data_IF_990408438960
#
_entry.id   IF_990408438960
#
_cell.length_a   1.000
_cell.length_b   1.000
_cell.length_c   1.000
_cell.angle_alpha   90.00
_cell.angle_beta   90.00
_cell.angle_gamma   90.00
#
_symmetry.space_group_name_H-M   'P 1'
#
loop_
_entity.id
_entity.type
_entity.pdbx_description
1 polymer ?
#
# COMPACT_ATOMS: atom_id res chain seq x y z
N UNK A 1 31.19 4.81 -3.29
CA UNK A 1 31.20 3.90 -2.19
C UNK A 1 32.62 4.09 -1.49
N UNK A 2 32.99 4.47 -0.70
CA UNK A 2 33.84 4.58 -0.29
C UNK A 2 34.89 2.75 0.17
N UNK A 3 36.42 3.22 -0.49
CA UNK A 3 37.20 1.83 -0.99
C UNK A 3 37.23 0.75 0.25
N UNK A 4 37.04 1.15 1.78
CA UNK A 4 37.09 0.52 2.82
C UNK A 4 35.94 -0.36 3.55
N UNK A 5 34.75 -0.32 2.52
CA UNK A 5 33.73 -0.53 2.77
C UNK A 5 34.07 -2.43 2.74
N UNK A 6 34.92 -2.76 2.63
CA UNK A 6 34.76 -4.25 1.76
C UNK A 6 36.09 -5.04 2.20
N UNK A 7 35.39 -6.15 3.86
CA UNK A 7 36.61 -6.64 4.49
C UNK A 7 37.82 -7.65 3.85
N UNK A 8 37.34 -7.82 2.64
CA UNK A 8 38.09 -8.56 1.84
C UNK A 8 38.76 -8.06 0.60
N UNK A 9 38.67 -6.67 0.41
CA UNK A 9 40.09 -5.78 -0.44
C UNK A 9 39.39 -6.08 -1.77
N UNK A 10 38.19 -6.03 -2.36
CA UNK A 10 37.40 -6.64 -3.27
C UNK A 10 37.54 -5.26 -4.12
N UNK A 11 37.88 -4.97 -5.18
CA UNK A 11 38.39 -3.66 -5.79
C UNK A 11 37.48 -4.16 -6.63
N UNK A 12 36.54 -4.59 -7.33
CA UNK A 12 35.84 -5.23 -8.29
C UNK A 12 34.72 -5.81 -8.16
N UNK A 13 33.11 -4.78 -7.66
CA UNK A 13 32.02 -5.71 -7.89
C UNK A 13 31.56 -5.78 -8.85
N UNK A 14 31.55 -7.47 -9.59
CA UNK A 14 30.42 -7.75 -10.43
C UNK A 14 29.00 -7.78 -10.47
N UNK A 15 28.79 -7.40 -10.92
CA UNK A 15 26.42 -7.63 -11.44
C UNK A 15 26.12 -8.57 -10.26
N UNK A 16 26.67 -9.75 -10.67
CA UNK A 16 26.52 -10.73 -9.79
C UNK A 16 26.51 -10.41 -7.96
N UNK A 17 27.68 -10.29 -7.92
CA UNK A 17 28.17 -9.52 -5.99
C UNK A 17 27.17 -8.63 -6.01
N UNK A 18 26.76 -7.43 -6.60
CA UNK A 18 25.64 -6.21 -6.38
C UNK A 18 24.28 -7.20 -6.28
N UNK A 19 24.17 -8.05 -7.04
CA UNK A 19 22.62 -8.55 -6.87
C UNK A 19 22.59 -9.51 -5.87
N UNK A 20 23.83 -9.89 -5.49
CA UNK A 20 23.89 -10.83 -4.33
C UNK A 20 23.44 -10.00 -2.88
N UNK A 21 24.46 -8.66 -3.14
CA UNK A 21 23.84 -7.70 -1.95
C UNK A 21 22.90 -7.48 -1.83
N UNK A 22 22.21 -6.86 -2.76
CA UNK A 22 20.79 -6.46 -2.76
C UNK A 22 20.10 -7.31 -2.64
N UNK A 23 20.07 -8.77 -2.67
CA UNK A 23 18.97 -9.99 -2.32
C UNK A 23 19.85 -10.18 -1.15
N UNK A 24 20.49 -10.08 -0.31
CA UNK A 24 21.21 -10.47 1.02
C UNK A 24 20.40 -9.03 2.15
N UNK A 25 21.08 -7.84 1.60
CA UNK A 25 20.99 -6.91 2.34
C UNK A 25 19.61 -5.89 2.11
N UNK A 26 19.69 -5.66 0.71
CA UNK A 26 18.54 -4.76 0.68
C UNK A 26 17.15 -5.35 0.30
N UNK A 27 16.77 -6.03 1.22
CA UNK A 27 15.35 -6.20 1.32
C UNK A 27 15.10 -5.86 2.64
N UNK A 28 14.07 -5.06 2.29
CA UNK A 28 13.37 -3.91 3.76
C UNK A 28 11.96 -3.75 3.25
N UNK A 29 11.25 -3.81 4.36
CA UNK A 29 9.69 -3.55 4.58
C UNK A 29 9.47 -2.19 3.89
N UNK A 30 8.79 -2.21 2.87
CA UNK A 30 8.31 -1.18 1.97
C UNK A 30 7.65 0.45 2.78
N UNK A 31 6.58 -0.85 3.85
CA UNK A 31 5.17 0.09 4.64
C UNK A 31 5.72 -0.06 6.16
N UNK A 32 5.00 0.83 6.86
CA UNK A 32 5.55 0.84 8.36
C UNK A 32 4.64 -0.11 9.24
N UNK A 33 3.32 -0.39 8.29
CA UNK A 33 2.50 -1.62 9.08
C UNK A 33 2.66 -2.70 8.69
N UNK A 34 3.68 -2.98 8.43
CA UNK A 34 4.38 -4.69 8.33
C UNK A 34 4.06 -5.34 9.50
N UNK A 35 4.47 -5.02 10.59
CA UNK A 35 4.82 -5.79 11.61
C UNK A 35 3.21 -6.34 12.55
N UNK A 36 1.95 -4.99 12.20
CA UNK A 36 0.96 -5.63 12.77
C UNK A 36 0.23 -6.43 11.93
N UNK A 37 0.03 -6.55 10.44
CA UNK A 37 -0.16 -7.16 9.28
C UNK A 37 0.61 -8.36 9.55
N UNK A 38 1.58 -8.80 9.72
CA UNK A 38 1.96 -10.15 9.55
C UNK A 38 1.70 -10.82 11.23
N UNK A 39 1.12 -9.95 11.88
CA UNK A 39 0.62 -10.56 13.27
C UNK A 39 -0.59 -11.16 12.97
N UNK A 40 -1.93 -10.35 12.10
CA UNK A 40 -2.39 -10.56 12.01
C UNK A 40 -2.76 -12.14 10.71
N UNK A 41 -1.92 -12.83 10.15
CA UNK A 41 -1.75 -14.08 9.21
C UNK A 41 -1.34 -13.60 8.12
N UNK A 42 -1.01 -12.00 7.71
CA UNK A 42 -0.99 -11.88 6.03
C UNK A 42 0.14 -12.58 5.23
N UNK A 43 1.07 -12.83 5.90
CA UNK A 43 2.10 -13.32 5.23
C UNK A 43 1.84 -15.10 4.65
N UNK A 44 1.11 -15.75 4.91
CA UNK A 44 0.26 -17.17 4.87
C UNK A 44 -0.99 -16.51 3.51
N UNK A 45 -1.62 -15.34 4.03
CA UNK A 45 -2.82 -15.27 3.42
C UNK A 45 -3.03 -14.55 2.43
N UNK A 46 -2.04 -13.74 2.05
CA UNK A 46 -1.86 -12.36 1.29
C UNK A 46 -0.38 -12.38 1.10
N UNK A 47 0.20 -13.77 0.82
CA UNK A 47 1.40 -14.07 0.27
C UNK A 47 2.10 -12.97 -0.78
N UNK A 48 1.49 -12.81 -1.93
CA UNK A 48 2.11 -11.72 -3.06
C UNK A 48 2.74 -10.38 -2.43
N UNK A 49 1.27 -10.22 -1.53
CA UNK A 49 0.77 -8.33 -1.07
C UNK A 49 1.86 -8.45 0.26
N UNK A 50 2.51 -9.40 0.96
CA UNK A 50 3.50 -8.87 1.77
C UNK A 50 4.66 -8.89 1.07
N UNK A 51 5.28 -9.99 0.37
CA UNK A 51 6.25 -10.16 -0.74
C UNK A 51 7.03 -8.93 -1.18
N UNK A 52 5.66 -7.54 -2.41
CA UNK A 52 5.85 -6.82 -2.83
C UNK A 52 6.04 -5.66 -1.52
N UNK A 53 5.37 -5.74 -0.45
CA UNK A 53 5.47 -4.26 0.35
C UNK A 53 6.34 -4.60 1.95
N UNK A 54 6.54 -6.06 2.35
CA UNK A 54 7.00 -5.91 3.61
C UNK A 54 7.53 -7.30 3.70
N UNK A 55 8.38 -7.83 2.84
CA UNK A 55 9.25 -8.82 2.04
C UNK A 55 10.19 -9.30 3.23
N UNK A 56 10.48 -8.40 4.10
CA UNK A 56 11.30 -8.99 5.51
C UNK A 56 10.26 -9.21 6.49
N UNK A 57 9.30 -8.43 6.94
CA UNK A 57 8.27 -9.14 8.32
C UNK A 57 8.25 -10.16 7.88
N UNK A 58 7.77 -10.95 6.58
CA UNK A 58 7.24 -12.21 6.35
C UNK A 58 8.41 -13.31 5.84
N UNK A 59 9.72 -13.06 6.25
CA UNK A 59 10.73 -13.86 5.60
C UNK A 59 10.93 -14.31 3.87
N UNK A 60 10.31 -13.42 3.12
CA UNK A 60 10.08 -13.63 2.03
C UNK A 60 10.95 -13.11 0.98
N UNK A 61 12.04 -12.44 1.18
CA UNK A 61 13.22 -11.90 0.69
C UNK A 61 13.94 -12.86 -0.20
N UNK A 62 14.05 -14.22 0.22
CA UNK A 62 14.54 -15.17 -0.45
C UNK A 62 14.05 -15.92 -1.73
N UNK A 63 12.37 -15.90 -1.27
CA UNK A 63 11.92 -16.71 -2.41
C UNK A 63 11.81 -16.42 -3.68
N UNK A 64 11.99 -17.32 -4.51
CA UNK A 64 11.94 -17.34 -5.42
C UNK A 64 10.89 -16.63 -6.50
N UNK A 65 10.72 -15.85 -7.04
CA UNK A 65 9.53 -15.13 -7.65
C UNK A 65 8.72 -16.36 -8.40
N UNK A 66 8.06 -16.96 -7.98
CA UNK A 66 7.32 -18.57 -7.99
C UNK A 66 6.65 -17.71 -9.50
N UNK A 67 7.42 -18.85 -10.53
CA UNK A 67 7.24 -18.47 -11.72
C UNK A 67 5.59 -18.15 -11.72
N UNK A 68 5.64 -16.65 -12.62
CA UNK A 68 4.37 -16.01 -12.97
C UNK A 68 3.27 -17.16 -13.58
N UNK A 69 2.71 -17.82 -12.54
CA UNK A 69 1.70 -18.97 -13.62
C UNK A 69 0.29 -18.12 -13.64
N UNK A 70 -0.23 -17.75 -14.74
CA UNK A 70 -1.28 -16.75 -14.93
C UNK A 70 -0.64 -15.59 -15.69
N UNK A 71 -0.55 -15.27 -16.45
CA UNK A 71 -1.79 -14.43 -17.77
C UNK A 71 -3.09 -14.99 -17.64
N UNK A 72 -3.77 -14.75 -16.36
CA UNK A 72 -5.11 -14.69 -16.47
C UNK A 72 -5.76 -13.92 -17.54
N UNK A 73 -5.98 -13.78 -18.12
CA UNK A 73 -6.46 -12.49 -19.30
C UNK A 73 -6.96 -11.40 -18.77
N UNK A 74 -6.93 -10.12 -18.75
CA UNK A 74 -7.05 -8.90 -17.68
C UNK A 74 -8.62 -8.97 -17.62
N UNK A 75 -9.54 -9.28 -16.65
CA UNK A 75 -11.37 -9.66 -16.46
C UNK A 75 -11.92 -8.10 -18.00
N UNK A 76 -12.30 -9.09 -19.10
CA UNK A 76 -12.87 -7.63 -19.85
C UNK A 76 -13.98 -7.43 -18.76
N UNK A 77 -14.22 -5.80 -19.02
CA UNK A 77 -15.27 -4.91 -18.53
C UNK A 77 -14.50 -4.87 -16.79
N UNK A 78 -13.60 -4.47 -16.10
CA UNK A 78 -13.37 -3.45 -15.30
C UNK A 78 -13.67 -1.72 -14.80
N UNK A 79 -14.15 -1.65 -13.69
CA UNK A 79 -14.96 -0.12 -13.19
C UNK A 79 -13.78 0.54 -12.58
N UNK A 80 -13.55 1.54 -13.17
CA UNK A 80 -12.39 2.03 -12.14
C UNK A 80 -13.23 2.97 -11.27
N UNK A 81 -13.01 3.03 -9.71
CA UNK A 81 -13.61 4.18 -8.94
C UNK A 81 -12.26 4.46 -8.55
N UNK A 82 -12.42 5.94 -8.35
CA UNK A 82 -11.26 6.84 -8.21
C UNK A 82 -12.20 7.85 -6.40
N UNK A 83 -11.44 7.30 -5.09
CA UNK A 83 -12.13 7.21 -3.59
C UNK A 83 -11.42 8.31 -2.82
N UNK A 84 -11.79 9.53 -2.71
CA UNK A 84 -10.96 10.18 -1.56
C UNK A 84 -10.46 8.91 -0.31
N UNK A 85 -9.29 9.19 0.13
CA UNK A 85 -8.81 9.06 1.56
C UNK A 85 -9.68 8.50 2.62
N UNK A 86 -9.42 7.19 3.23
CA UNK A 86 -10.89 7.56 4.47
C UNK A 86 -11.75 7.46 4.11
N UNK A 87 -12.75 7.11 2.63
CA UNK A 87 -14.09 6.81 2.51
C UNK A 87 -14.10 4.87 2.12
N UNK A 88 -15.29 4.99 2.53
CA UNK A 88 -15.60 3.37 2.31
C UNK A 88 -16.50 3.64 0.74
N UNK A 89 -15.82 2.39 0.36
CA UNK A 89 -16.60 1.85 -1.03
C UNK A 89 -17.36 0.57 -1.14
N UNK A 90 -18.64 0.49 -1.32
CA UNK A 90 -19.33 -0.48 -0.93
C UNK A 90 -19.53 -1.12 -2.58
N UNK A 91 -18.95 -2.59 -3.13
CA UNK A 91 -19.51 -3.63 -4.13
C UNK A 91 -20.50 -4.53 -3.30
N UNK A 92 -21.22 -4.85 -4.12
CA UNK A 92 -21.91 -5.64 -4.25
C UNK A 92 -22.21 -6.86 -5.91
N UNK A 93 -22.11 -8.15 -5.35
CA UNK A 93 -21.74 -9.14 -6.30
C UNK A 93 -23.20 -9.81 -6.79
N UNK A 94 -23.52 -9.80 -8.01
CA UNK A 94 -24.25 -10.80 -8.48
C UNK A 94 -25.93 -10.30 -7.77
N UNK A 95 -26.91 -11.11 -7.92
CA UNK A 95 -28.25 -10.82 -7.84
C UNK A 95 -28.73 -11.29 -6.55
N UNK A 96 -30.02 -10.76 -6.63
CA UNK A 96 -30.40 -10.92 -4.77
C UNK A 96 -31.76 -11.91 -5.37
N UNK A 97 -31.87 -13.45 -5.21
CA UNK A 97 -32.06 -14.36 -5.52
C UNK A 97 -32.63 -15.31 -3.93
N UNK A 98 -33.60 -14.66 -3.18
CA UNK A 98 -33.97 -15.20 -2.29
C UNK A 98 -34.04 -17.36 -2.37
N UNK A 99 -34.46 -17.56 -3.62
CA UNK A 99 -34.47 -19.06 -3.63
C UNK A 99 -33.64 -19.68 -3.76
N UNK A 100 -32.31 -19.15 -4.44
CA UNK A 100 -30.95 -19.67 -4.45
C UNK A 100 -30.11 -18.90 -4.26
N UNK A 101 -29.73 -18.47 -3.14
CA UNK A 101 -28.31 -17.69 -2.85
C UNK A 101 -27.06 -18.01 -3.48
N UNK A 102 -26.36 -17.38 -4.62
CA UNK A 102 -25.45 -17.67 -5.07
C UNK A 102 -24.12 -17.34 -3.98
N UNK A 103 -23.19 -18.54 -4.61
CA UNK A 103 -22.07 -19.23 -3.50
C UNK A 103 -21.09 -17.88 -4.05
N UNK A 104 -20.69 -16.58 -3.85
CA UNK A 104 -20.20 -15.52 -3.93
C UNK A 104 -18.35 -15.43 -3.70
N UNK A 105 -17.32 -15.10 -4.38
CA UNK A 105 -15.88 -15.63 -3.93
C UNK A 105 -15.32 -13.74 -4.03
N UNK A 106 -14.78 -13.18 -3.39
CA UNK A 106 -13.78 -12.04 -3.53
C UNK A 106 -12.54 -12.47 -3.49
N UNK A 107 -11.66 -11.10 -4.45
CA UNK A 107 -10.11 -11.46 -4.69
C UNK A 107 -9.99 -10.49 -4.79
N UNK A 108 -8.82 -9.72 -4.58
CA UNK A 108 -8.17 -8.82 -4.48
C UNK A 108 -6.72 -9.40 -4.95
N UNK A 109 -6.01 -8.58 -6.24
CA UNK A 109 -5.17 -8.22 -7.41
C UNK A 109 -5.04 -9.83 -7.85
N UNK A 110 -6.01 -10.99 -7.63
CA UNK A 110 -5.40 -11.90 -7.88
C UNK A 110 -5.90 -13.11 -6.72
N UNK A 111 -5.46 -13.29 -5.73
CA UNK A 111 -5.79 -13.26 -4.46
C UNK A 111 -7.05 -13.48 -3.70
N UNK A 112 -7.69 -14.58 -2.93
CA UNK A 112 -8.51 -15.10 -2.49
C UNK A 112 -8.71 -13.97 -1.39
N UNK A 113 -9.97 -13.29 -0.97
CA UNK A 113 -10.30 -12.99 0.34
C UNK A 113 -10.98 -13.84 1.09
N UNK A 114 -10.80 -14.27 1.85
CA UNK A 114 -10.80 -15.31 2.79
C UNK A 114 -11.85 -14.89 3.82
N UNK A 115 -11.20 -14.33 4.54
CA UNK A 115 -12.12 -13.40 5.58
C UNK A 115 -11.61 -11.84 5.36
N UNK A 116 -12.58 -11.25 6.68
CA UNK A 116 -12.53 -9.96 6.83
C UNK A 116 -11.23 -9.24 6.92
N UNK A 117 -11.10 -8.25 7.02
CA UNK A 117 -9.68 -7.46 7.76
C UNK A 117 -10.25 -6.43 8.63
N UNK A 118 -10.31 -6.40 9.75
CA UNK A 118 -11.05 -5.14 10.87
C UNK A 118 -10.47 -3.66 10.30
N UNK A 119 -11.18 -3.56 10.17
CA UNK A 119 -11.36 -1.64 9.67
C UNK A 119 -10.94 -1.65 8.20
N UNK A 120 -10.08 -2.56 7.62
CA UNK A 120 -10.15 -2.49 6.38
C UNK A 120 -11.30 -2.84 5.32
N UNK A 121 -11.27 -3.97 5.79
CA UNK A 121 -12.07 -4.71 4.57
C UNK A 121 -13.19 -5.59 5.30
N UNK A 122 -14.43 -5.38 5.32
CA UNK A 122 -15.49 -6.14 5.41
C UNK A 122 -16.40 -7.16 4.20
N UNK A 123 -16.33 -8.38 4.37
CA UNK A 123 -17.56 -9.26 3.49
C UNK A 123 -18.37 -9.71 4.12
N UNK A 124 -19.74 -9.56 3.66
CA UNK A 124 -20.75 -9.93 4.11
C UNK A 124 -22.16 -10.54 3.17
N UNK A 125 -22.03 -11.83 3.00
CA UNK A 125 -22.60 -12.63 2.15
C UNK A 125 -22.05 -12.13 0.59
N UNK A 126 -22.54 -11.18 -0.33
CA UNK A 126 -22.57 -10.72 -1.80
C UNK A 126 -22.09 -9.38 -1.47
N UNK A 127 -21.93 -8.60 -0.17
CA UNK A 127 -21.64 -6.99 -0.09
C UNK A 127 -19.81 -7.07 0.32
N UNK A 128 -19.06 -6.32 -0.26
CA UNK A 128 -17.50 -5.99 0.07
C UNK A 128 -17.95 -4.80 0.28
N UNK A 129 -17.03 -4.36 1.55
CA UNK A 129 -16.34 -2.74 1.73
C UNK A 129 -15.60 -2.85 1.88
N UNK A 130 -14.89 -1.66 1.67
CA UNK A 130 -13.38 -1.27 1.74
C UNK A 130 -13.24 0.30 1.82
N UNK A 131 -12.33 0.32 3.32
CA UNK A 131 -11.69 1.42 3.65
C UNK A 131 -10.87 2.14 2.28
N UNK A 132 -10.89 3.31 1.68
CA UNK A 132 -9.85 4.07 0.95
C UNK A 132 -8.70 4.08 1.47
N UNK A 133 -7.39 3.55 1.27
CA UNK A 133 -5.68 3.77 1.52
C UNK A 133 -5.72 3.20 0.76
N UNK A 134 -3.77 3.68 0.57
CA UNK A 134 -3.37 3.12 0.05
C UNK A 134 -2.55 2.06 -0.04
N UNK A 135 -3.26 1.00 0.94
CA UNK A 135 -3.06 -0.50 0.92
C UNK A 135 -4.42 -1.09 0.65
N UNK A 136 -5.47 -0.51 0.21
CA UNK A 136 -6.25 -1.13 -0.22
C UNK A 136 -6.92 -0.75 -1.82
N UNK A 137 -6.21 0.44 -1.91
CA UNK A 137 -5.67 0.69 -3.80
C UNK A 137 -5.39 -0.87 -4.53
N UNK A 138 -6.14 -1.14 -5.73
CA UNK A 138 -5.91 -2.34 -6.32
C UNK A 138 -7.24 -2.86 -6.93
N UNK A 139 -6.83 -4.25 -7.51
CA UNK A 139 -8.08 -4.76 -8.27
C UNK A 139 -9.07 -5.63 -7.91
N UNK A 140 -10.49 -5.60 -7.04
CA UNK A 140 -11.15 -6.46 -6.83
C UNK A 140 -12.07 -7.07 -8.10
N UNK A 141 -12.28 -8.41 -7.48
CA UNK A 141 -12.84 -9.08 -8.67
C UNK A 141 -14.04 -10.20 -7.70
N UNK A 142 -15.21 -9.44 -8.09
CA UNK A 142 -16.14 -10.35 -7.51
C UNK A 142 -16.14 -11.79 -8.50
N UNK A 143 -16.37 -13.52 -7.96
CA UNK A 143 -16.97 -14.65 -8.91
C UNK A 143 -18.12 -15.07 -8.31
N UNK A 144 -19.08 -15.06 -8.81
CA UNK A 144 -20.30 -15.43 -8.23
C UNK A 144 -20.14 -17.48 -9.23
N UNK A 145 -20.35 -18.29 -8.08
CA UNK A 145 -20.69 -19.63 -8.31
C UNK A 145 -21.86 -20.20 -8.03
N UNK A 146 -22.49 -20.71 -9.13
CA UNK A 146 -23.40 -21.56 -8.99
C UNK A 146 -23.54 -23.38 -9.42
N UNK A 147 -23.65 -24.48 -8.60
CA UNK A 147 -23.54 -25.43 -8.92
C UNK A 147 -22.09 -25.95 -8.99
N UNK A 148 -20.87 -25.39 -8.69
CA UNK A 148 -19.79 -25.96 -8.92
C UNK A 148 -18.61 -24.41 -9.84
N UNK A 149 -19.75 -24.03 -11.00
CA UNK A 149 -19.52 -23.36 -11.95
C UNK A 149 -19.55 -21.58 -11.83
N UNK A 150 -17.79 -20.99 -12.22
CA UNK A 150 -18.06 -19.17 -12.13
C UNK A 150 -18.75 -19.06 -13.23
N UNK A 151 -20.73 -18.46 -13.07
CA UNK A 151 -21.67 -17.81 -13.78
C UNK A 151 -21.34 -16.32 -13.87
N UNK A 152 -20.38 -15.75 -13.37
CA UNK A 152 -20.38 -14.29 -13.46
C UNK A 152 -19.30 -13.95 -12.81
N UNK A 153 -18.35 -13.25 -13.32
CA UNK A 153 -17.49 -12.12 -12.72
C UNK A 153 -17.37 -10.80 -13.08
N UNK A 154 -16.88 -9.83 -11.98
CA UNK A 154 -17.03 -8.12 -11.79
C UNK A 154 -15.94 -8.22 -11.20
N UNK A 155 -15.18 -6.71 -11.87
CA UNK A 155 -13.90 -6.30 -11.80
C UNK A 155 -14.70 -4.87 -11.53
N UNK A 156 -13.59 -4.35 -10.00
CA UNK A 156 -13.24 -2.85 -10.01
C UNK A 156 -11.86 -2.52 -9.54
N UNK A 157 -11.31 -1.61 -9.98
CA UNK A 157 -9.97 -1.14 -9.63
C UNK A 157 -10.13 0.00 -8.73
N UNK A 158 -9.70 0.13 -7.59
CA UNK A 158 -9.91 1.07 -6.36
C UNK A 158 -8.38 2.28 -6.47
N UNK A 159 -8.80 3.40 -7.49
CA UNK A 159 -7.58 4.16 -7.10
C UNK A 159 -7.88 5.26 -5.82
N UNK A 160 -6.89 5.77 -5.21
CA UNK A 160 -7.35 6.69 -4.14
C UNK A 160 -6.98 8.23 -5.36
N UNK A 161 -8.37 8.66 -4.51
CA UNK A 161 -8.04 10.67 -5.11
C UNK A 161 -6.79 11.21 -4.34
N UNK A 162 -5.73 11.18 -5.40
CA UNK A 162 -4.53 11.85 -4.52
C UNK A 162 -4.96 13.51 -5.31
N UNK A 163 -4.94 14.59 -4.81
CA UNK A 163 -4.58 15.74 -5.18
C UNK A 163 -3.17 15.96 -6.01
N UNK A 164 -2.82 16.27 -7.37
CA UNK A 164 -2.09 16.64 -7.66
C UNK A 164 -0.72 17.34 -7.04
N UNK A 165 0.60 16.72 -6.54
CA UNK A 165 1.39 16.77 -5.33
C UNK A 165 1.62 18.55 -5.56
N UNK A 166 1.01 19.47 -6.51
CA UNK A 166 1.19 20.93 -6.04
C UNK A 166 0.61 21.68 -5.03
N UNK A 167 -0.44 21.06 -3.84
CA UNK A 167 -0.73 22.02 -2.99
C UNK A 167 0.07 21.64 -1.75
N UNK A 168 0.90 20.74 -1.54
CA UNK A 168 1.50 20.77 -0.45
C UNK A 168 2.69 21.50 -0.35
N UNK A 169 3.07 22.09 -1.18
CA UNK A 169 4.16 23.34 -1.40
C UNK A 169 4.06 24.39 -0.88
N UNK A 170 2.75 24.73 -1.49
CA UNK A 170 2.23 26.19 -1.16
C UNK A 170 1.88 26.34 0.81
N UNK A 171 1.28 25.78 1.19
CA UNK A 171 1.67 25.92 3.00
C UNK A 171 2.90 25.49 3.61
N UNK A 172 3.78 24.88 3.05
CA UNK A 172 4.72 25.12 3.62
C UNK A 172 5.94 26.22 3.37
N UNK A 173 5.50 26.57 1.93
CA UNK A 173 6.66 27.82 1.89
C UNK A 173 5.93 29.12 2.24
N UNK A 174 4.44 29.01 2.66
CA UNK A 174 3.77 30.12 3.63
C UNK A 174 4.31 29.90 5.10
N UNK A 175 3.85 28.73 5.57
CA UNK A 175 4.84 29.06 6.95
C UNK A 175 6.51 29.15 6.87
N UNK A 176 7.52 29.20 6.11
CA UNK A 176 8.74 29.57 6.31
C UNK A 176 8.75 31.06 5.64
N UNK A 177 7.94 31.90 5.16
CA UNK A 177 7.83 33.04 4.99
C UNK A 177 7.41 33.77 6.02
N UNK A 178 6.42 33.39 6.54
CA UNK A 178 6.03 34.09 8.05
C UNK A 178 6.89 33.80 9.16
N UNK A 179 8.08 32.70 9.25
CA UNK A 179 8.42 32.57 9.89
C UNK A 179 9.72 33.56 9.66
N UNK A 180 10.63 34.07 8.71
CA UNK A 180 11.51 34.59 8.46
C UNK A 180 11.02 36.16 8.51
N UNK A 181 9.75 37.00 8.18
CA UNK A 181 9.10 38.16 8.71
C UNK A 181 9.15 38.00 10.06
N UNK A 182 8.80 37.15 11.34
CA UNK A 182 8.75 37.20 12.04
C UNK A 182 10.30 37.78 13.10
N UNK A 183 11.08 37.01 12.40
CA UNK A 183 13.13 37.07 12.93
C UNK A 183 13.35 38.74 12.75
N UNK A 184 12.55 39.46 11.53
CA UNK A 184 13.23 40.65 11.05
C UNK A 184 12.71 41.73 12.16
N UNK A 185 11.44 41.60 12.69
CA UNK A 185 10.74 42.24 13.34
C UNK A 185 10.82 42.47 14.89
N UNK A 186 11.43 41.49 15.53
CA UNK A 186 11.92 41.09 16.68
C UNK A 186 13.02 40.99 17.24
N UNK A 187 13.95 42.35 16.64
CA UNK A 187 15.21 42.96 16.88
C UNK A 187 15.43 44.15 17.64
N UNK A 188 14.73 44.78 18.61
CA UNK A 188 14.85 46.02 19.32
C UNK A 188 14.56 45.72 20.92
N UNK A 189 15.26 45.41 21.66
CA UNK A 189 14.88 45.03 23.32
C UNK A 189 15.70 46.69 23.21
N UNK A 190 15.28 47.41 24.34
CA UNK A 190 15.87 48.75 24.81
C UNK A 190 17.29 48.00 25.94
N UNK A 191 18.01 48.66 25.99
CA UNK A 191 19.33 48.97 26.39
C UNK A 191 19.32 50.23 27.92
N UNK A 192 18.61 49.40 29.09
CA UNK A 192 18.81 49.77 30.29
C UNK A 192 19.82 51.16 30.52
N UNK A 193 19.68 52.05 29.97
CA UNK A 193 20.59 53.25 30.80
C UNK A 193 20.79 53.63 32.26
N UNK A 194 22.32 52.70 33.15
CA UNK A 194 22.82 53.02 33.82
C UNK A 194 23.61 54.10 34.54
N UNK A 195 22.69 54.92 35.06
CA UNK A 195 23.44 56.20 35.92
C UNK A 195 23.88 56.00 36.96
N UNK A 196 24.83 55.86 37.37
CA UNK A 196 25.98 56.00 38.43
C UNK A 196 26.24 57.60 38.63
N UNK A 197 26.28 57.89 39.85
CA UNK A 197 26.72 59.30 40.32
C UNK A 197 25.93 60.40 39.87
#
# INVERSE_FOLDING_TARGET
MHPNATYTGQRNIAQDDIWGIQRLYGCTDKKRVCDPWARLGFCERRKSFMKKHCARRCDLCYEPLEAVTTLSPPPANVKIKIVPRGKVVGFRCGTKNPRSPPKVSWYKDGEQLVISIPGYITMKDRDLRVVANEFNEGTYTCRVNRGGNVVSANSWVIRLNSPPTAELNEESEGRMRAGKERMRHGGREDEPTATIL
#
